data_IF_863209084357
#
_entry.id   IF_863209084357
#
_cell.length_a   1.000
_cell.length_b   1.000
_cell.length_c   1.000
_cell.angle_alpha   90.00
_cell.angle_beta   90.00
_cell.angle_gamma   90.00
#
_symmetry.space_group_name_H-M   'P 1'
#
loop_
_entity.id
_entity.type
_entity.pdbx_description
1 polymer ?
#
# COMPACT_ATOMS: atom_id res chain seq x y z
N UNK A 1 -13.95 39.47 -1.47
CA UNK A 1 -14.57 38.26 -2.13
C UNK A 1 -13.45 37.19 -2.43
N UNK A 2 -12.70 35.88 -1.23
CA UNK A 2 -11.78 35.12 -1.56
C UNK A 2 -12.81 33.93 -2.39
N UNK A 3 -12.47 33.59 -3.69
CA UNK A 3 -12.38 32.00 -4.52
C UNK A 3 -12.07 31.01 -3.60
N UNK A 4 -12.96 30.03 -3.44
CA UNK A 4 -12.44 28.91 -3.04
C UNK A 4 -11.99 27.90 -3.83
N UNK A 5 -10.78 27.93 -4.55
CA UNK A 5 -10.32 26.93 -5.28
C UNK A 5 -10.74 25.74 -5.03
N UNK A 6 -11.80 24.50 -5.70
CA UNK A 6 -11.65 23.35 -4.93
C UNK A 6 -10.01 22.62 -4.89
N UNK A 7 -9.66 21.92 -3.89
CA UNK A 7 -8.69 21.89 -2.93
C UNK A 7 -8.56 20.43 -4.41
N UNK A 8 -7.67 19.97 -4.81
CA UNK A 8 -7.30 18.47 -5.56
C UNK A 8 -7.26 18.46 -4.51
N UNK A 9 -8.33 16.40 -4.88
CA UNK A 9 -8.02 15.35 -3.38
C UNK A 9 -6.48 15.45 -2.90
N UNK A 10 -6.63 15.90 -2.14
CA UNK A 10 -5.00 15.14 -1.24
C UNK A 10 -4.84 14.36 -1.32
N UNK A 11 -4.31 13.86 -2.21
CA UNK A 11 -3.63 12.99 -2.39
C UNK A 11 -2.03 12.53 -1.16
N UNK A 12 -2.06 12.81 0.21
CA UNK A 12 -0.86 13.24 0.98
C UNK A 12 0.08 12.52 0.21
N UNK A 13 0.77 12.99 -1.04
CA UNK A 13 2.41 12.64 -1.37
C UNK A 13 3.22 12.81 -0.56
N UNK A 14 3.34 13.25 0.45
CA UNK A 14 3.73 12.86 1.51
C UNK A 14 3.55 10.93 2.65
N UNK A 15 3.92 10.53 1.49
CA UNK A 15 4.66 9.13 1.50
C UNK A 15 4.70 8.86 3.10
N UNK A 16 4.17 8.20 3.95
CA UNK A 16 4.19 8.20 5.66
C UNK A 16 5.71 8.21 6.46
N UNK A 17 7.12 7.73 5.33
CA UNK A 17 8.24 6.97 5.06
C UNK A 17 9.28 8.53 6.01
N UNK A 18 8.38 9.94 6.25
CA UNK A 18 9.49 10.95 6.57
C UNK A 18 9.83 10.61 8.07
N UNK A 19 9.20 10.61 8.77
CA UNK A 19 8.97 10.97 10.20
C UNK A 19 8.57 9.95 11.11
N UNK A 20 9.34 9.41 12.29
CA UNK A 20 8.25 8.87 13.22
C UNK A 20 8.78 7.47 13.18
N UNK A 21 7.61 6.46 14.20
CA UNK A 21 8.06 5.06 14.51
C UNK A 21 7.61 4.22 12.88
N UNK A 22 6.88 4.19 12.09
CA UNK A 22 7.07 3.64 11.13
C UNK A 22 8.78 3.44 10.35
N UNK A 23 9.56 5.02 10.08
CA UNK A 23 10.79 4.57 9.76
C UNK A 23 11.69 4.22 10.51
N UNK A 24 11.70 3.79 11.75
CA UNK A 24 12.14 2.91 12.63
C UNK A 24 11.90 1.52 12.45
N UNK A 25 10.51 1.09 12.16
CA UNK A 25 10.18 0.16 12.04
C UNK A 25 10.81 -0.78 10.47
N UNK A 26 10.85 0.30 9.06
CA UNK A 26 11.59 0.18 8.27
C UNK A 26 13.16 -0.07 8.56
N UNK A 27 13.52 0.96 8.92
CA UNK A 27 15.23 0.16 9.92
C UNK A 27 15.22 -0.98 9.88
N UNK A 28 14.84 -1.09 11.27
CA UNK A 28 14.72 -2.97 12.15
C UNK A 28 14.43 -3.89 10.88
N UNK A 29 13.52 -3.26 9.73
CA UNK A 29 13.28 -4.94 9.08
C UNK A 29 14.35 -4.85 7.83
N UNK A 30 15.01 -3.08 7.47
CA UNK A 30 16.42 -3.57 6.46
C UNK A 30 17.06 -4.68 7.54
N UNK A 31 17.74 -4.22 8.56
CA UNK A 31 18.67 -4.76 9.26
C UNK A 31 18.37 -5.95 9.81
N UNK A 32 17.22 -6.33 9.94
CA UNK A 32 17.13 -8.06 9.76
C UNK A 32 16.85 -8.69 8.68
N UNK A 33 16.72 -8.14 7.20
CA UNK A 33 16.76 -8.59 5.86
C UNK A 33 17.86 -8.92 6.07
N UNK A 34 19.07 -8.13 6.21
CA UNK A 34 20.94 -8.32 6.32
C UNK A 34 20.85 -9.06 6.71
N UNK A 35 20.60 -9.38 8.34
CA UNK A 35 21.20 -10.41 9.26
C UNK A 35 20.85 -12.00 8.75
N UNK A 36 19.35 -11.99 7.87
CA UNK A 36 18.58 -13.48 7.62
C UNK A 36 19.65 -13.53 6.16
N UNK A 37 20.20 -12.77 5.31
CA UNK A 37 20.63 -12.62 4.01
C UNK A 37 22.06 -13.13 4.12
N UNK A 38 22.93 -12.74 5.10
CA UNK A 38 23.97 -13.09 5.51
C UNK A 38 23.79 -14.80 5.84
N UNK A 39 22.71 -15.16 7.30
CA UNK A 39 22.84 -15.75 8.10
C UNK A 39 22.65 -17.28 7.56
N UNK A 40 21.26 -16.99 6.76
CA UNK A 40 20.28 -17.86 6.36
C UNK A 40 19.35 -18.44 7.67
N UNK A 41 19.48 -18.15 9.01
CA UNK A 41 18.85 -18.60 10.15
C UNK A 41 17.38 -18.40 9.85
N UNK A 42 16.38 -19.97 10.27
CA UNK A 42 14.86 -19.85 10.07
C UNK A 42 14.84 -18.95 10.97
N UNK A 43 15.16 -18.55 12.35
CA UNK A 43 15.06 -17.80 13.24
C UNK A 43 14.86 -16.47 12.70
N UNK A 44 15.68 -15.84 11.84
CA UNK A 44 15.51 -14.63 11.24
C UNK A 44 14.77 -14.08 10.39
N UNK A 45 14.70 -15.17 9.56
CA UNK A 45 13.22 -15.19 8.55
C UNK A 45 11.96 -14.72 9.48
N UNK A 46 11.57 -15.50 10.53
CA UNK A 46 10.44 -15.46 11.04
C UNK A 46 10.96 -13.60 11.44
N UNK A 47 11.68 -13.61 12.11
CA UNK A 47 11.76 -11.74 12.79
C UNK A 47 11.41 -10.93 11.56
N UNK A 48 11.95 -11.27 10.54
CA UNK A 48 11.90 -10.08 9.34
C UNK A 48 10.18 -10.64 8.84
N UNK A 49 9.94 -11.30 8.57
CA UNK A 49 8.42 -11.70 8.22
C UNK A 49 7.66 -10.86 9.49
N UNK A 50 7.32 -11.15 11.03
CA UNK A 50 6.97 -10.00 11.77
C UNK A 50 6.90 -8.53 11.64
N UNK A 51 8.37 -8.50 11.35
CA UNK A 51 8.52 -7.01 11.20
C UNK A 51 7.38 -6.39 9.76
N UNK A 52 7.98 -7.31 8.73
CA UNK A 52 7.20 -6.72 7.60
C UNK A 52 5.54 -7.05 7.92
N UNK A 53 4.85 -7.87 8.66
CA UNK A 53 3.21 -8.04 9.12
C UNK A 53 2.98 -6.43 9.95
N UNK A 54 3.75 -6.16 10.65
CA UNK A 54 3.90 -4.87 11.57
C UNK A 54 3.94 -3.66 10.78
N UNK A 55 4.60 -3.29 9.65
CA UNK A 55 5.05 -2.21 9.29
C UNK A 55 3.35 -2.51 7.71
N UNK A 56 2.80 -3.33 7.38
CA UNK A 56 2.00 -3.58 6.78
C UNK A 56 0.65 -3.12 7.33
N UNK A 57 0.40 -3.80 8.61
CA UNK A 57 -0.84 -3.13 9.29
C UNK A 57 -0.73 -1.58 9.84
N UNK A 58 0.24 -1.17 9.90
CA UNK A 58 0.76 0.15 10.47
C UNK A 58 -0.11 1.29 9.03
N UNK A 59 1.18 0.67 8.30
CA UNK A 59 0.66 1.17 6.69
C UNK A 59 -0.79 1.37 6.22
N UNK A 60 -1.54 0.20 6.70
CA UNK A 60 -2.91 0.11 6.44
C UNK A 60 -3.62 0.81 7.48
N UNK A 61 -3.18 1.25 8.18
CA UNK A 61 -4.06 1.92 9.71
C UNK A 61 -3.82 3.47 9.14
N UNK A 62 -2.90 3.93 8.68
CA UNK A 62 -2.36 5.09 8.40
C UNK A 62 -3.69 5.52 7.30
N UNK A 63 -3.27 4.65 6.29
CA UNK A 63 -4.17 5.18 5.11
C UNK A 63 -5.76 5.01 4.91
N UNK A 64 -6.20 4.19 6.01
CA UNK A 64 -7.44 4.04 6.20
C UNK A 64 -7.68 5.55 7.02
N UNK A 65 -6.88 5.62 8.31
CA UNK A 65 -7.47 6.92 9.07
C UNK A 65 -7.38 8.34 7.96
N UNK A 66 -6.18 8.40 7.12
CA UNK A 66 -6.62 9.24 6.21
C UNK A 66 -7.40 9.77 5.39
N UNK A 67 -7.91 8.64 4.89
CA UNK A 67 -9.46 7.85 4.27
C UNK A 67 -10.50 9.05 4.88
N UNK A 68 -10.70 8.59 6.36
CA UNK A 68 -11.69 8.55 7.21
C UNK A 68 -11.18 9.85 6.84
N UNK A 69 -10.50 10.49 7.67
CA UNK A 69 -10.38 12.26 7.89
C UNK A 69 -10.76 12.68 6.83
N UNK A 70 -10.58 12.61 5.25
CA UNK A 70 -10.85 12.68 3.92
C UNK A 70 -12.49 12.62 3.92
N UNK A 71 -13.20 11.62 4.07
CA UNK A 71 -14.59 11.07 3.92
C UNK A 71 -15.08 12.17 4.97
N UNK A 72 -14.68 12.65 6.14
CA UNK A 72 -15.32 13.51 7.26
C UNK A 72 -15.52 14.99 7.02
N UNK A 73 -14.00 15.36 6.19
CA UNK A 73 -13.94 16.61 5.49
C UNK A 73 -14.91 16.94 4.76
N UNK A 74 -15.74 16.04 3.75
CA UNK A 74 -16.53 16.49 2.48
C UNK A 74 -17.88 16.96 3.20
N UNK A 75 -17.95 18.33 2.51
CA UNK A 75 -18.86 19.06 1.94
C UNK A 75 -20.08 18.92 1.19
N UNK A 76 -20.75 19.15 1.18
CA UNK A 76 -21.92 19.34 -0.04
C UNK A 76 -21.99 20.72 -1.08
N UNK A 77 -21.33 21.65 -0.25
CA UNK A 77 -21.60 23.22 -0.31
C UNK A 77 -20.35 23.34 -1.35
N UNK A 78 -18.93 22.85 -1.08
CA UNK A 78 -17.79 23.02 -1.51
C UNK A 78 -17.47 22.68 -2.81
N UNK A 79 -18.31 21.74 -3.64
CA UNK A 79 -18.26 20.99 -4.43
C UNK A 79 -17.47 19.63 -4.15
N UNK A 80 -16.43 19.60 -2.64
CA UNK A 80 -15.69 18.11 -2.23
C UNK A 80 -15.94 16.84 -2.56
N UNK A 81 -17.27 16.66 -2.41
CA UNK A 81 -18.14 15.37 -2.69
C UNK A 81 -18.57 15.00 -3.82
N UNK A 82 -18.76 16.32 -4.97
CA UNK A 82 -18.55 15.44 -6.39
C UNK A 82 -17.40 15.09 -6.96
N UNK A 83 -15.96 16.17 -6.18
CA UNK A 83 -15.23 15.58 -7.24
C UNK A 83 -14.70 14.38 -6.61
N UNK A 84 -15.04 13.48 -5.23
CA UNK A 84 -14.85 12.18 -5.18
C UNK A 84 -15.88 11.46 -5.80
N UNK A 85 -17.33 11.81 -5.64
CA UNK A 85 -18.30 11.02 -6.82
C UNK A 85 -17.64 10.46 -8.17
N UNK A 86 -16.83 11.62 -8.85
CA UNK A 86 -16.80 11.74 -9.96
C UNK A 86 -15.85 10.70 -10.33
N UNK A 87 -14.59 10.62 -9.19
CA UNK A 87 -13.25 9.50 -8.82
C UNK A 87 -13.71 8.59 -9.18
N UNK A 88 -14.79 8.29 -8.29
CA UNK A 88 -15.45 6.66 -7.93
C UNK A 88 -15.91 6.20 -9.55
N UNK A 89 -16.39 6.82 -10.13
CA UNK A 89 -17.07 6.54 -11.35
C UNK A 89 -16.33 5.93 -12.67
N UNK A 90 -15.04 6.76 -12.43
CA UNK A 90 -13.99 6.90 -13.48
C UNK A 90 -13.30 5.43 -13.34
N UNK A 91 -13.35 4.74 -11.53
CA UNK A 91 -12.77 3.96 -11.71
C UNK A 91 -13.18 2.87 -12.62
N UNK A 92 -12.35 2.18 -12.93
CA UNK A 92 -13.10 0.87 -14.10
C UNK A 92 -12.66 -0.19 -12.76
N UNK A 93 -13.70 -1.05 -12.75
CA UNK A 93 -13.84 -2.09 -12.27
C UNK A 93 -12.74 -3.07 -12.47
N UNK A 94 -11.83 -3.14 -11.30
CA UNK A 94 -10.47 -3.54 -11.47
C UNK A 94 -10.69 -4.95 -12.02
N UNK A 95 -9.89 -5.58 -13.06
CA UNK A 95 -9.98 -6.62 -13.51
C UNK A 95 -9.70 -7.76 -12.76
N UNK A 96 -10.20 -8.99 -12.27
CA UNK A 96 -10.21 -9.61 -11.14
C UNK A 96 -8.87 -10.42 -11.41
N UNK A 97 -8.00 -10.37 -12.63
CA UNK A 97 -6.48 -10.60 -13.04
C UNK A 97 -5.43 -9.65 -12.08
N UNK A 98 -6.05 -8.42 -11.91
CA UNK A 98 -5.08 -8.04 -11.36
C UNK A 98 -4.95 -7.46 -9.50
N UNK A 99 -5.92 -8.19 -9.41
CA UNK A 99 -6.26 -8.40 -7.78
C UNK A 99 -5.22 -9.83 -7.39
N UNK A 100 -5.37 -10.39 -8.31
CA UNK A 100 -4.77 -11.89 -8.14
C UNK A 100 -3.29 -11.58 -7.81
N UNK A 101 -3.18 -10.74 -9.24
CA UNK A 101 -1.07 -10.19 -9.59
C UNK A 101 -1.08 -9.35 -8.21
N UNK A 102 -1.66 -8.38 -7.51
CA UNK A 102 -1.56 -7.70 -6.06
C UNK A 102 -1.00 -8.70 -5.18
N UNK A 103 -1.90 -9.75 -4.79
CA UNK A 103 -1.46 -10.60 -3.91
C UNK A 103 -0.22 -11.46 -4.28
N UNK A 104 0.99 -10.69 -4.58
CA UNK A 104 2.14 -11.54 -4.55
C UNK A 104 2.62 -12.59 -3.57
N UNK A 105 2.43 -13.90 -3.74
CA UNK A 105 2.81 -15.42 -2.84
C UNK A 105 4.61 -14.91 -2.07
N UNK A 106 4.86 -15.01 -1.35
CA UNK A 106 5.88 -14.50 -0.78
C UNK A 106 6.76 -15.57 -1.37
N UNK A 107 7.02 -16.71 -1.47
CA UNK A 107 8.05 -17.39 -2.47
C UNK A 107 7.42 -18.57 -3.67
N UNK A 108 8.48 -17.90 -4.83
CA UNK A 108 8.40 -18.24 -5.52
C UNK A 108 10.18 -18.16 -6.47
N UNK A 109 10.05 -19.52 -5.83
CA UNK A 109 11.73 -19.73 -6.42
C UNK A 109 12.00 -19.64 -8.13
N UNK A 110 13.25 -19.13 -8.71
CA UNK A 110 13.30 -18.45 -10.26
C UNK A 110 13.56 -19.68 -11.27
N UNK A 111 12.88 -20.55 -11.47
CA UNK A 111 13.17 -21.28 -12.44
C UNK A 111 11.99 -21.93 -13.02
N UNK A 112 10.57 -21.95 -12.61
CA UNK A 112 9.46 -21.86 -13.12
C UNK A 112 8.29 -20.58 -14.01
N UNK A 113 9.04 -19.87 -14.64
CA UNK A 113 8.05 -18.89 -15.52
C UNK A 113 8.35 -19.65 -17.19
N UNK A 114 8.71 -20.45 -17.52
CA UNK A 114 8.48 -20.70 -18.79
C UNK A 114 7.30 -21.90 -19.14
N UNK A 115 7.01 -22.16 -18.08
CA UNK A 115 5.65 -23.81 -18.05
C UNK A 115 4.21 -23.06 -18.03
N UNK A 116 4.12 -21.73 -17.56
CA UNK A 116 2.28 -21.34 -17.50
C UNK A 116 2.16 -20.48 -18.92
N UNK A 117 2.76 -21.05 -20.24
CA UNK A 117 2.50 -19.98 -21.59
C UNK A 117 1.80 -21.17 -22.42
N UNK A 118 1.59 -21.90 -22.15
CA UNK A 118 1.59 -23.28 -23.48
C UNK A 118 0.85 -23.92 -22.98
N UNK A 119 -0.73 -23.84 -21.85
CA UNK A 119 -1.54 -24.53 -21.80
C UNK A 119 -2.74 -23.85 -22.00
N UNK A 120 -3.27 -23.15 -22.94
CA UNK A 120 -4.37 -22.64 -23.55
C UNK A 120 -4.49 -23.03 -24.80
N UNK A 121 -4.95 -24.59 -24.80
CA UNK A 121 -6.12 -25.05 -26.20
C UNK A 121 -7.10 -25.89 -25.25
#
# INVERSE_FOLDING_TARGET
MLTLGASKPVYHSEQPFAQGELKQLFKNRNKARKLWQYTRHPQHKTDLNRLQNIIRRKVYQYRQQAWEDNISSLNAEDNSLWGIAKAFRKATPISTFEIIMRVQPPWRCCHTLAAWRQNTF
#
